data_IF_251385404906
#
_entry.id   IF_251385404906
#
_cell.length_a   1.000
_cell.length_b   1.000
_cell.length_c   1.000
_cell.angle_alpha   90.00
_cell.angle_beta   90.00
_cell.angle_gamma   90.00
#
_symmetry.space_group_name_H-M   'P 1'
#
loop_
_entity.id
_entity.type
_entity.pdbx_description
1 polymer ?
#
# COMPACT_ATOMS: atom_id res chain seq x y z
N UNK A 1 -29.96 -12.28 -5.87
CA UNK A 1 -30.57 -11.21 -6.42
C UNK A 1 -28.61 -10.61 -5.86
N UNK A 2 -27.78 -11.26 -6.27
CA UNK A 2 -26.22 -10.86 -6.48
C UNK A 2 -26.25 -9.14 -6.31
N UNK A 3 -25.39 -7.91 -5.22
CA UNK A 3 -26.02 -6.85 -5.06
C UNK A 3 -24.79 -6.64 -5.77
N UNK A 4 -24.56 -5.19 -7.17
CA UNK A 4 -23.84 -5.12 -7.42
C UNK A 4 -22.14 -4.70 -6.53
N UNK A 5 -21.24 -5.81 -6.53
CA UNK A 5 -20.17 -5.01 -5.69
C UNK A 5 -20.00 -3.65 -5.82
N UNK A 6 -20.11 -2.72 -4.98
CA UNK A 6 -19.76 -1.36 -5.02
C UNK A 6 -18.83 -0.39 -5.61
N UNK A 7 -17.78 -1.94 -5.81
CA UNK A 7 -16.39 -1.11 -6.36
C UNK A 7 -16.43 -1.92 -7.56
N UNK A 8 -17.20 -2.48 -8.26
CA UNK A 8 -16.99 -3.36 -9.64
C UNK A 8 -16.98 -2.23 -10.65
N UNK A 9 -17.53 -0.85 -10.54
CA UNK A 9 -17.27 -0.40 -11.30
C UNK A 9 -16.40 1.22 -10.85
N UNK A 10 -15.37 1.06 -10.22
CA UNK A 10 -13.99 1.16 -9.64
C UNK A 10 -12.87 1.01 -10.63
N UNK A 11 -12.00 1.62 -11.15
CA UNK A 11 -10.93 1.32 -11.78
C UNK A 11 -9.85 0.75 -10.94
N UNK A 12 -8.75 -0.02 -11.03
CA UNK A 12 -7.79 -0.40 -10.05
C UNK A 12 -7.39 0.43 -9.19
N UNK A 13 -6.95 1.80 -10.03
CA UNK A 13 -6.43 3.27 -9.08
C UNK A 13 -7.31 3.57 -8.37
N UNK A 14 -8.77 3.45 -8.08
CA UNK A 14 -9.70 3.94 -7.39
C UNK A 14 -9.82 3.47 -6.35
N UNK A 15 -9.71 1.53 -6.67
CA UNK A 15 -10.04 0.80 -5.58
C UNK A 15 -8.67 0.85 -4.56
N UNK A 16 -7.68 0.94 -5.23
CA UNK A 16 -6.23 1.43 -4.55
C UNK A 16 -6.41 2.33 -3.66
N UNK A 17 -6.85 3.55 -3.80
CA UNK A 17 -6.65 4.74 -3.37
C UNK A 17 -8.26 4.39 -1.85
N UNK A 18 -8.93 3.59 -2.40
CA UNK A 18 -10.07 3.44 -1.29
C UNK A 18 -9.17 2.77 -0.42
N UNK A 19 -8.94 1.47 -0.81
CA UNK A 19 -7.60 0.57 0.10
C UNK A 19 -6.67 1.70 1.13
N UNK A 20 -5.72 2.63 0.28
CA UNK A 20 -4.95 3.33 1.16
C UNK A 20 -5.14 4.01 2.21
N UNK A 21 -6.48 4.81 1.80
CA UNK A 21 -6.88 5.65 2.73
C UNK A 21 -7.95 5.00 4.26
N UNK A 22 -8.44 3.34 4.01
CA UNK A 22 -9.21 2.79 4.32
C UNK A 22 -8.07 2.31 5.51
N UNK A 23 -6.90 1.63 5.10
CA UNK A 23 -5.60 1.23 6.16
C UNK A 23 -4.65 2.40 6.66
N UNK A 24 -4.94 3.63 5.48
CA UNK A 24 -3.93 4.47 6.73
C UNK A 24 -4.43 4.73 7.74
N UNK A 25 -6.17 4.96 8.21
CA UNK A 25 -6.82 5.27 9.26
C UNK A 25 -6.72 4.19 10.86
N UNK A 26 -5.63 2.60 10.13
CA UNK A 26 -6.08 1.55 11.01
C UNK A 26 -4.81 1.68 11.86
N UNK A 27 -4.12 1.92 12.91
CA UNK A 27 -2.98 1.64 13.41
C UNK A 27 -2.40 -0.03 13.20
N UNK A 28 -3.48 -0.51 13.54
CA UNK A 28 -2.94 -2.34 13.11
C UNK A 28 -2.27 -2.25 11.69
N UNK A 29 -2.90 -1.58 10.75
CA UNK A 29 -2.65 -2.25 9.69
C UNK A 29 -0.81 -1.23 9.32
N UNK A 30 -0.83 0.05 9.68
CA UNK A 30 0.34 0.55 9.64
C UNK A 30 1.21 0.09 10.51
N UNK A 31 1.18 0.05 11.12
CA UNK A 31 2.31 -1.00 12.35
C UNK A 31 2.79 -2.63 11.79
N UNK A 32 1.48 -3.43 10.99
CA UNK A 32 2.07 -4.22 10.01
C UNK A 32 2.67 -4.17 8.99
N UNK A 33 2.73 -2.97 8.25
CA UNK A 33 3.31 -2.70 6.76
C UNK A 33 4.68 -1.82 7.68
N UNK A 34 4.77 -1.27 8.60
CA UNK A 34 5.85 -0.75 9.34
C UNK A 34 7.02 -1.90 9.42
N UNK A 35 6.33 -2.88 10.17
CA UNK A 35 7.22 -4.10 10.26
C UNK A 35 7.17 -5.35 9.18
N UNK A 36 6.62 -4.96 7.61
CA UNK A 36 7.18 -5.84 7.15
C UNK A 36 8.61 -6.00 6.25
N UNK A 37 8.81 -6.88 6.40
CA UNK A 37 10.25 -7.01 6.29
C UNK A 37 11.02 -6.89 4.34
N UNK A 38 9.98 -7.31 3.51
CA UNK A 38 9.78 -7.14 1.89
C UNK A 38 8.71 -6.60 1.48
N UNK A 39 8.62 -6.44 0.44
CA UNK A 39 7.49 -5.95 -0.55
C UNK A 39 6.64 -7.12 -0.79
N UNK A 40 7.05 -8.18 -0.65
CA UNK A 40 5.68 -9.35 -0.90
C UNK A 40 4.82 -9.42 0.66
N UNK A 41 5.63 -9.41 1.32
CA UNK A 41 4.64 -9.18 3.24
C UNK A 41 3.90 -7.83 2.97
N UNK A 42 4.33 -6.49 1.79
CA UNK A 42 3.75 -5.75 2.30
C UNK A 42 2.29 -6.17 1.56
N UNK A 43 2.85 -6.29 0.10
CA UNK A 43 1.43 -6.70 -0.70
C UNK A 43 0.68 -7.78 -0.08
N UNK A 44 1.01 -8.90 0.59
CA UNK A 44 0.36 -9.78 1.52
C UNK A 44 -0.89 -8.93 2.65
N UNK A 45 -0.10 -7.93 3.22
CA UNK A 45 -1.06 -7.38 3.89
C UNK A 45 -1.87 -6.34 3.69
N UNK A 46 -1.64 -5.70 2.08
CA UNK A 46 -2.58 -4.93 0.99
C UNK A 46 -3.77 -5.66 0.73
N UNK A 47 -3.90 -6.81 0.58
CA UNK A 47 -4.34 -7.75 0.01
C UNK A 47 -5.37 -8.42 0.96
N UNK A 48 -4.75 -8.82 1.84
CA UNK A 48 -5.59 -8.80 3.24
C UNK A 48 -6.46 -7.53 3.52
N UNK A 49 -6.19 -6.47 3.57
CA UNK A 49 -7.02 -5.26 3.91
C UNK A 49 -8.09 -5.31 2.53
N UNK A 50 -7.54 -5.36 1.48
CA UNK A 50 -8.19 -5.49 0.69
C UNK A 50 -9.42 -6.18 0.78
N UNK A 51 -9.01 -7.25 0.79
CA UNK A 51 -10.37 -8.51 0.77
C UNK A 51 -11.07 -8.37 2.01
N UNK A 52 -10.88 -7.62 3.25
CA UNK A 52 -11.75 -7.33 4.60
C UNK A 52 -12.36 -6.31 4.28
N UNK A 53 -12.21 -5.20 2.97
CA UNK A 53 -12.88 -3.82 2.74
C UNK A 53 -13.97 -4.72 1.83
N UNK A 54 -13.52 -5.34 1.01
CA UNK A 54 -14.49 -6.30 -0.15
C UNK A 54 -14.14 -5.52 -1.60
N UNK A 55 -12.74 -5.34 -1.76
CA UNK A 55 -12.12 -4.28 -2.98
C UNK A 55 -11.70 -5.63 -3.54
N UNK A 56 -11.69 -6.81 -3.61
CA UNK A 56 -11.07 -7.88 -4.22
C UNK A 56 -10.03 -7.54 -5.21
N UNK A 57 -9.03 -6.75 -4.45
CA UNK A 57 -7.70 -6.58 -5.12
C UNK A 57 -6.16 -7.73 -4.99
N UNK A 58 -5.84 -8.16 -6.69
CA UNK A 58 -4.76 -8.92 -6.56
C UNK A 58 -3.46 -8.51 -5.75
N UNK A 59 -2.38 -9.01 -5.41
CA UNK A 59 -1.25 -8.63 -5.06
C UNK A 59 -0.36 -8.12 -6.53
N UNK A 60 -0.67 -8.66 -7.70
CA UNK A 60 -0.56 -7.67 -8.39
C UNK A 60 -1.12 -6.68 -9.40
N UNK A 61 -1.76 -6.40 -9.16
CA UNK A 61 -3.15 -5.01 -8.97
C UNK A 61 -2.13 -4.39 -8.18
N UNK A 62 -2.28 -3.95 -7.07
CA UNK A 62 -1.61 -3.38 -5.95
C UNK A 62 -0.24 -3.46 -5.85
N UNK A 63 0.65 -4.06 -6.74
CA UNK A 63 1.79 -4.00 -7.33
C UNK A 63 2.21 -3.32 -8.57
N UNK A 64 1.51 -3.35 -9.01
CA UNK A 64 1.27 -2.47 -10.63
C UNK A 64 0.16 -0.83 -10.87
N UNK A 65 0.13 -0.84 -9.90
CA UNK A 65 -1.39 0.41 -9.54
C UNK A 65 -0.86 1.37 -8.72
N UNK A 66 -0.68 2.86 -9.30
CA UNK A 66 -0.04 3.80 -8.36
C UNK A 66 -1.47 4.11 -7.68
N UNK A 67 -1.15 5.10 -6.51
CA UNK A 67 0.13 5.28 -6.25
C UNK A 67 0.77 4.16 -5.14
N UNK A 68 0.61 2.60 -4.95
CA UNK A 68 1.24 1.38 -4.38
C UNK A 68 2.41 1.82 -4.96
N UNK A 69 2.57 1.40 -6.65
CA UNK A 69 3.88 1.01 -7.26
C UNK A 69 4.83 1.45 -6.87
N UNK A 70 4.52 3.12 -6.83
CA UNK A 70 5.35 4.40 -6.64
C UNK A 70 5.49 3.68 -5.35
N UNK A 71 4.63 4.04 -4.12
CA UNK A 71 5.09 3.51 -2.78
C UNK A 71 6.21 2.31 -2.40
N UNK A 72 6.01 1.02 -3.28
CA UNK A 72 6.21 0.07 -2.73
C UNK A 72 8.16 0.47 -3.45
N UNK A 73 8.05 0.93 -4.82
CA UNK A 73 9.60 1.42 -5.64
C UNK A 73 9.97 2.39 -4.84
N UNK A 74 9.56 3.13 -3.95
CA UNK A 74 9.92 4.22 -2.61
C UNK A 74 10.67 3.38 -1.66
N UNK A 75 9.73 2.71 -1.15
CA UNK A 75 10.58 1.56 0.27
C UNK A 75 11.44 1.27 -0.11
N UNK A 76 11.50 0.03 -1.67
CA UNK A 76 12.92 -0.49 -2.07
C UNK A 76 14.06 0.44 -2.28
N UNK A 77 13.61 1.01 -2.81
CA UNK A 77 14.63 2.58 -3.80
C UNK A 77 15.36 3.85 -2.43
N UNK A 78 14.55 3.96 -1.67
CA UNK A 78 15.24 4.34 -0.78
C UNK A 78 16.38 3.73 -0.04
N UNK A 79 17.30 3.74 -0.33
CA UNK A 79 17.92 3.31 0.73
C UNK A 79 18.02 3.96 2.48
N UNK A 80 18.11 3.24 3.15
CA UNK A 80 17.74 3.93 4.84
C UNK A 80 18.77 5.36 4.48
N UNK A 81 17.77 6.65 4.55
CA UNK A 81 18.12 7.63 4.88
C UNK A 81 18.61 7.84 6.49
N UNK A 82 20.17 7.49 6.50
CA UNK A 82 20.57 6.82 8.08
C UNK A 82 20.03 7.97 8.63
N UNK A 83 19.14 8.12 9.34
CA UNK A 83 18.24 9.00 10.67
C UNK A 83 19.42 9.23 11.53
N UNK A 84 20.64 9.82 11.26
CA UNK A 84 22.13 9.62 11.85
C UNK A 84 22.82 9.91 10.77
N UNK A 85 23.57 11.27 10.55
CA UNK A 85 24.33 12.12 10.06
C UNK A 85 24.34 11.57 8.70
N UNK A 86 23.28 13.24 8.00
CA UNK A 86 24.27 13.83 6.82
C UNK A 86 23.46 15.10 7.57
N UNK A 87 24.86 15.76 8.49
CA UNK A 87 24.44 17.17 8.34
C UNK A 87 24.48 18.20 6.87
N UNK A 88 23.62 19.27 7.31
CA UNK A 88 23.20 19.66 5.98
C UNK A 88 24.84 20.74 5.68
N UNK A 89 25.41 20.69 4.72
CA UNK A 89 26.61 20.73 4.13
C UNK A 89 25.61 21.91 3.31
N UNK A 90 25.68 23.22 3.16
CA UNK A 90 25.35 24.09 2.86
C UNK A 90 26.52 24.56 0.82
N UNK A 91 26.33 24.34 -0.20
CA UNK A 91 26.37 24.60 -1.19
C UNK A 91 25.57 23.74 -2.23
#
# INVERSE_FOLDING_TARGET
MAQPDPYSQYSSAQKVRALVKGIQGHRRWNEALAKAPDQEAMLDLLQQASDKIGLGLSRRELAETPPLRDWLWFKRNSPLFTIGNQEFGPY
#
